data_IF_226980394628
#
_entry.id   IF_226980394628
#
_cell.length_a   1.000
_cell.length_b   1.000
_cell.length_c   1.000
_cell.angle_alpha   90.00
_cell.angle_beta   90.00
_cell.angle_gamma   90.00
#
_symmetry.space_group_name_H-M   'P 1'
#
loop_
_entity.id
_entity.type
_entity.pdbx_description
1 polymer ?
#
# COMPACT_ATOMS: atom_id res chain seq x y z
N UNK A 1 -9.86 19.62 18.13
CA UNK A 1 -9.25 18.29 18.25
C UNK A 1 -7.67 18.10 17.38
N UNK A 2 -6.79 17.48 18.19
CA UNK A 2 -5.30 17.11 17.98
C UNK A 2 -5.06 16.14 16.72
N UNK A 3 -4.44 16.90 15.86
CA UNK A 3 -3.98 14.95 14.70
C UNK A 3 -2.27 15.21 14.42
N UNK A 4 -2.10 14.44 13.41
CA UNK A 4 -0.76 14.18 13.23
C UNK A 4 -0.87 14.28 11.52
N UNK A 5 -0.13 14.98 10.96
CA UNK A 5 -0.29 14.64 9.45
C UNK A 5 0.86 13.45 9.07
N UNK A 6 0.75 12.82 8.53
CA UNK A 6 1.49 11.58 7.97
C UNK A 6 1.97 11.43 6.62
N UNK A 7 3.37 10.56 5.91
CA UNK A 7 2.83 10.22 4.39
C UNK A 7 3.43 8.67 4.80
N UNK A 8 3.57 8.05 4.31
CA UNK A 8 4.49 7.02 3.49
C UNK A 8 4.79 6.91 1.60
N UNK A 9 6.17 7.06 1.15
CA UNK A 9 5.88 7.64 -0.13
C UNK A 9 5.11 7.85 -0.75
N UNK A 10 4.87 9.32 -0.41
CA UNK A 10 3.68 9.86 -1.02
C UNK A 10 2.57 10.34 -0.78
N UNK A 11 1.77 9.02 0.08
CA UNK A 11 0.90 8.78 0.00
C UNK A 11 0.20 8.69 1.78
N UNK A 12 -0.25 10.46 1.31
CA UNK A 12 -0.54 11.17 3.26
C UNK A 12 -1.49 10.87 3.33
N UNK A 13 -2.03 10.73 4.69
CA UNK A 13 -3.57 11.05 5.99
C UNK A 13 -2.76 11.65 6.91
N UNK A 14 -3.89 11.89 7.94
CA UNK A 14 -4.38 12.53 8.69
C UNK A 14 -4.52 11.28 9.65
N UNK A 15 -3.66 11.68 11.01
CA UNK A 15 -3.84 10.37 12.22
C UNK A 15 -4.39 11.38 13.16
N UNK A 16 -5.56 10.30 13.60
CA UNK A 16 -5.83 11.08 14.97
C UNK A 16 -5.82 9.95 16.27
N UNK A 17 -5.39 9.63 17.03
CA UNK A 17 -6.09 9.17 18.45
C UNK A 17 -6.88 9.20 18.99
N UNK A 18 -7.70 8.39 18.39
CA UNK A 18 -9.64 8.06 19.19
C UNK A 18 -9.31 7.77 20.58
N UNK A 19 -8.14 7.29 20.77
CA UNK A 19 -8.06 6.88 22.81
C UNK A 19 -7.90 8.64 23.22
N UNK A 20 -7.87 9.46 22.74
CA UNK A 20 -7.86 11.15 23.35
C UNK A 20 -8.65 11.83 23.05
N UNK A 21 -9.19 11.69 21.46
CA UNK A 21 -9.85 12.44 20.64
C UNK A 21 -11.18 11.81 20.71
N UNK A 22 -12.53 12.59 20.34
CA UNK A 22 -13.89 11.95 20.23
C UNK A 22 -14.02 12.25 18.73
N UNK A 23 -13.97 11.13 18.18
CA UNK A 23 -15.03 11.37 16.74
C UNK A 23 -15.83 10.59 16.35
N UNK A 24 -17.27 11.59 16.44
CA UNK A 24 -18.41 11.24 16.49
C UNK A 24 -18.45 10.45 15.05
N UNK A 25 -18.58 10.83 14.03
CA UNK A 25 -18.45 10.95 12.21
C UNK A 25 -17.53 10.81 11.40
N UNK A 26 -16.43 9.60 11.56
CA UNK A 26 -15.03 9.55 10.80
C UNK A 26 -15.17 9.64 9.73
N UNK A 27 -16.19 9.10 8.42
CA UNK A 27 -16.26 9.62 7.53
C UNK A 27 -16.48 11.08 7.01
N UNK A 28 -17.59 11.55 7.48
CA UNK A 28 -17.55 13.15 7.28
C UNK A 28 -16.26 14.03 7.97
N UNK A 29 -15.70 13.83 8.93
CA UNK A 29 -14.36 14.24 9.18
C UNK A 29 -13.63 13.94 7.91
N UNK A 30 -13.56 12.89 7.79
CA UNK A 30 -12.36 12.39 6.73
C UNK A 30 -12.73 13.23 5.33
N UNK A 31 -13.72 13.26 4.99
CA UNK A 31 -14.35 13.99 3.61
C UNK A 31 -14.13 15.54 4.11
N UNK A 32 -14.26 16.31 5.26
CA UNK A 32 -13.81 17.55 5.54
C UNK A 32 -12.21 17.69 5.51
N UNK A 33 -11.81 16.89 6.24
CA UNK A 33 -10.20 17.59 6.62
C UNK A 33 -9.24 17.12 5.39
N UNK A 34 -9.82 15.97 4.06
CA UNK A 34 -8.65 15.99 2.95
C UNK A 34 -8.68 16.77 2.24
N UNK A 35 -9.99 17.55 2.01
CA UNK A 35 -9.63 18.89 1.11
C UNK A 35 -8.76 19.37 0.60
N UNK A 36 -7.91 19.46 0.25
CA UNK A 36 -6.90 20.45 0.03
C UNK A 36 -6.90 21.70 -0.20
N UNK A 37 -8.10 22.40 -0.18
CA UNK A 37 -7.97 24.09 -0.75
C UNK A 37 -9.16 24.21 1.15
N UNK A 38 -9.67 23.44 1.26
CA UNK A 38 -10.54 23.90 2.27
C UNK A 38 -10.35 23.11 3.53
N UNK A 39 -9.65 22.00 3.71
CA UNK A 39 -9.52 21.30 4.68
C UNK A 39 -7.50 21.50 4.93
N UNK A 40 -7.32 20.31 5.61
CA UNK A 40 -5.64 20.13 5.88
C UNK A 40 -5.39 19.35 4.37
N UNK A 41 -6.32 18.84 3.72
CA UNK A 41 -5.27 18.04 2.69
C UNK A 41 -4.75 16.69 2.72
N UNK A 42 -5.35 15.61 2.56
CA UNK A 42 -4.39 14.69 2.36
C UNK A 42 -5.79 13.76 1.78
N UNK A 43 -5.28 12.01 1.54
CA UNK A 43 -6.23 10.67 1.26
C UNK A 43 -7.00 10.35 1.79
N UNK A 44 -6.82 10.79 2.94
CA UNK A 44 -7.85 10.21 4.20
C UNK A 44 -7.46 10.41 5.48
N UNK A 45 -8.31 9.67 6.31
CA UNK A 45 -7.76 10.10 7.73
C UNK A 45 -7.70 8.65 8.55
N UNK A 46 -6.87 8.28 9.19
CA UNK A 46 -6.61 6.98 10.16
C UNK A 46 -6.93 7.15 11.36
N UNK A 47 -7.92 7.08 12.43
CA UNK A 47 -8.15 6.74 13.75
C UNK A 47 -7.41 6.01 14.43
N UNK A 48 -6.37 6.13 14.82
CA UNK A 48 -5.73 5.02 15.89
C UNK A 48 -6.64 4.91 17.42
N UNK A 49 -6.88 3.54 17.77
CA UNK A 49 -7.53 2.94 18.70
C UNK A 49 -6.93 2.16 19.89
N UNK A 50 -7.60 1.62 20.75
CA UNK A 50 -7.50 0.87 21.12
C UNK A 50 -7.69 -0.95 20.91
N UNK A 51 -7.42 -1.53 21.01
CA UNK A 51 -7.65 -2.81 20.75
C UNK A 51 -8.26 -4.13 21.50
N UNK A 52 -8.77 -4.93 21.70
CA UNK A 52 -9.03 -6.08 22.29
C UNK A 52 -8.11 -7.46 22.08
N UNK A 53 -7.47 -7.45 20.78
CA UNK A 53 -7.26 -8.67 20.10
C UNK A 53 -6.12 -8.22 19.89
N UNK A 54 -5.35 -7.11 19.54
CA UNK A 54 -3.59 -6.67 18.87
C UNK A 54 -3.49 -5.21 20.09
N UNK A 55 -2.28 -4.80 19.38
CA UNK A 55 -2.42 -3.91 20.34
C UNK A 55 -2.82 -2.65 20.69
N UNK A 56 -3.04 -2.14 18.91
CA UNK A 56 -3.62 -0.96 18.82
C UNK A 56 -4.85 -1.51 17.71
N UNK A 57 -5.41 -0.41 17.25
CA UNK A 57 -6.65 -0.74 16.21
C UNK A 57 -6.12 0.65 15.05
N UNK A 58 -6.68 0.25 13.47
CA UNK A 58 -6.67 1.07 12.87
C UNK A 58 -7.61 1.28 11.57
N UNK A 59 -8.01 2.27 12.12
CA UNK A 59 -9.52 2.47 11.25
C UNK A 59 -9.21 3.55 9.87
N UNK A 60 -9.48 3.30 8.51
CA UNK A 60 -8.99 3.68 7.70
C UNK A 60 -10.00 4.74 6.85
N UNK A 61 -10.33 5.86 6.82
CA UNK A 61 -11.49 6.12 5.65
C UNK A 61 -10.52 7.05 4.57
N UNK A 62 -11.25 6.88 3.61
CA UNK A 62 -10.92 7.92 2.38
C UNK A 62 -11.32 9.22 2.06
N UNK A 63 -10.29 10.02 0.84
CA UNK A 63 -10.87 11.41 1.33
C UNK A 63 -12.89 11.57 0.89
N UNK A 64 -13.27 10.42 0.14
CA UNK A 64 -14.62 10.44 -0.10
C UNK A 64 -15.56 10.45 1.63
N UNK A 65 -14.82 10.12 2.54
CA UNK A 65 -15.33 9.76 3.80
C UNK A 65 -16.01 7.96 3.79
N UNK A 66 -15.53 7.69 2.16
CA UNK A 66 -16.20 5.72 2.34
C UNK A 66 -14.99 5.05 3.75
N UNK A 67 -15.20 4.11 4.16
CA UNK A 67 -14.25 3.29 4.88
C UNK A 67 -13.31 2.22 4.25
N UNK A 68 -11.71 2.25 4.30
CA UNK A 68 -11.10 1.76 3.59
C UNK A 68 -10.30 0.62 4.52
N UNK A 69 -10.23 -0.75 3.62
CA UNK A 69 -9.85 -1.59 4.19
C UNK A 69 -8.66 -1.98 5.18
N UNK A 70 -7.32 -1.71 4.20
CA UNK A 70 -6.23 -1.48 5.01
C UNK A 70 -5.34 -0.38 4.06
N UNK A 71 -4.11 0.12 4.01
CA UNK A 71 -3.22 0.60 3.72
C UNK A 71 -1.91 0.42 4.38
N UNK A 72 -1.15 -0.28 3.24
CA UNK A 72 0.63 -0.46 3.98
C UNK A 72 0.75 0.64 3.87
N UNK A 73 0.72 1.82 3.25
CA UNK A 73 1.88 2.79 3.80
C UNK A 73 0.97 3.55 4.82
N UNK A 74 0.25 3.23 5.09
CA UNK A 74 -0.71 3.95 6.70
C UNK A 74 -0.95 3.34 7.89
N UNK A 75 -0.11 2.05 7.57
CA UNK A 75 -0.34 0.98 8.90
C UNK A 75 1.22 1.51 9.36
N UNK A 76 2.55 1.77 8.24
CA UNK A 76 3.23 2.15 8.95
C UNK A 76 3.85 3.09 9.62
N UNK A 77 3.06 4.35 9.71
CA UNK A 77 2.91 5.42 9.86
C UNK A 77 2.23 5.40 11.34
N UNK A 78 1.29 4.36 11.03
CA UNK A 78 0.81 4.31 13.05
C UNK A 78 1.54 3.38 13.61
N UNK A 79 2.38 2.45 12.90
CA UNK A 79 3.75 1.96 13.86
C UNK A 79 4.39 3.22 14.54
N UNK A 80 4.61 3.90 13.48
CA UNK A 80 5.94 5.11 14.38
C UNK A 80 5.10 6.30 15.12
N UNK A 81 4.05 6.46 14.96
CA UNK A 81 3.18 7.30 15.46
C UNK A 81 3.20 6.69 16.95
N UNK A 82 2.53 5.41 17.23
CA UNK A 82 2.29 5.10 18.53
C UNK A 82 3.77 4.55 19.61
N UNK A 83 4.88 4.46 18.82
CA UNK A 83 6.07 4.53 19.42
C UNK A 83 6.78 6.20 20.01
N UNK A 84 6.46 6.59 18.91
CA UNK A 84 7.31 8.02 19.04
C UNK A 84 6.46 8.89 20.20
N UNK A 85 4.94 8.98 20.17
CA UNK A 85 4.17 9.60 21.09
C UNK A 85 4.33 8.90 22.21
N UNK A 86 5.26 7.96 22.90
CA UNK A 86 4.95 7.14 23.68
C UNK A 86 4.04 6.67 24.17
N UNK A 87 3.48 6.02 23.41
CA UNK A 87 2.25 4.67 23.41
C UNK A 87 2.51 3.48 24.00
N UNK A 88 3.82 3.30 23.12
CA UNK A 88 4.49 1.63 23.37
C UNK A 88 5.74 2.09 23.31
N UNK A 89 6.54 0.78 24.00
CA UNK A 89 8.10 0.84 23.69
C UNK A 89 8.89 -0.15 23.05
N UNK A 90 7.00 -1.09 22.26
CA UNK A 90 7.36 -2.86 21.94
C UNK A 90 7.99 -2.31 20.53
N UNK A 91 9.14 -3.16 19.79
CA UNK A 91 9.30 -2.83 18.20
C UNK A 91 8.48 -3.78 17.22
N UNK A 92 7.70 -4.62 17.87
CA UNK A 92 6.95 -5.72 17.13
C UNK A 92 5.75 -5.30 17.68
N UNK A 93 4.86 -5.25 16.96
CA UNK A 93 3.47 -4.67 17.13
C UNK A 93 2.32 -5.46 16.12
N UNK A 94 1.38 -5.58 16.73
CA UNK A 94 -0.16 -6.29 16.39
C UNK A 94 -1.11 -5.02 16.32
N UNK A 95 -1.30 -4.88 14.89
CA UNK A 95 -2.43 -3.93 14.47
C UNK A 95 -3.75 -4.30 13.82
N UNK A 96 -4.73 -4.10 14.58
CA UNK A 96 -5.83 -4.78 14.34
C UNK A 96 -6.78 -3.82 13.30
N UNK A 97 -7.07 -4.15 11.73
CA UNK A 97 -7.55 -3.37 10.86
C UNK A 97 -8.95 -4.27 10.44
N UNK A 98 -9.83 -3.78 9.13
CA UNK A 98 -10.68 -4.33 9.03
C UNK A 98 -10.26 -5.36 8.06
N UNK A 99 -9.24 -5.68 7.43
CA UNK A 99 -8.46 -7.07 6.74
C UNK A 99 -7.78 -7.83 7.85
N UNK A 100 -7.82 -7.38 9.03
CA UNK A 100 -7.59 -8.95 9.87
C UNK A 100 -6.34 -8.29 10.79
N UNK A 101 -5.50 -8.36 11.87
CA UNK A 101 -4.05 -8.01 12.33
C UNK A 101 -3.21 -8.17 11.27
N UNK A 102 -2.53 -7.52 11.42
CA UNK A 102 -1.54 -7.38 10.88
C UNK A 102 -0.22 -6.99 11.91
N UNK A 103 1.12 -7.63 11.66
CA UNK A 103 2.16 -7.50 12.32
C UNK A 103 3.22 -6.87 12.13
N UNK A 104 3.74 -5.37 12.36
CA UNK A 104 4.77 -4.68 12.12
C UNK A 104 5.83 -4.87 12.65
N UNK A 105 6.98 -4.40 12.14
CA UNK A 105 8.20 -4.56 13.12
C UNK A 105 9.10 -2.96 12.44
N UNK A 106 9.21 -2.43 14.11
CA UNK A 106 9.45 -0.92 14.02
C UNK A 106 11.17 -1.42 13.85
N UNK A 107 11.81 -0.30 13.29
CA UNK A 107 13.55 -0.07 13.44
C UNK A 107 13.74 1.08 14.02
N UNK A 108 14.22 1.69 14.82
CA UNK A 108 15.18 2.57 15.20
C UNK A 108 16.25 3.13 14.59
N UNK A 109 16.27 4.79 14.34
CA UNK A 109 17.60 5.12 13.49
C UNK A 109 18.72 5.33 14.82
N UNK A 110 19.65 5.91 14.46
CA UNK A 110 20.77 6.60 15.87
C UNK A 110 20.30 7.07 17.32
N UNK A 111 18.89 7.55 16.43
CA UNK A 111 17.91 8.38 18.14
C UNK A 111 16.97 7.12 18.20
N UNK A 112 17.78 6.47 19.27
CA UNK A 112 16.29 5.48 20.03
C UNK A 112 15.15 5.42 20.23
N UNK A 113 14.55 7.20 20.27
CA UNK A 113 13.17 7.77 20.32
C UNK A 113 12.06 7.71 18.67
N UNK A 114 13.17 7.62 17.07
CA UNK A 114 12.93 7.86 16.35
C UNK A 114 12.87 6.73 15.16
N UNK A 115 11.98 6.35 15.15
CA UNK A 115 11.03 5.06 13.50
C UNK A 115 11.72 5.79 12.26
N UNK A 116 12.71 4.91 11.63
CA UNK A 116 13.19 4.77 10.60
C UNK A 116 12.74 4.49 9.37
N UNK A 117 11.97 3.14 9.86
CA UNK A 117 11.60 2.34 9.10
C UNK A 117 10.64 1.11 9.65
N UNK A 118 9.71 0.86 8.89
CA UNK A 118 8.64 0.14 9.33
C UNK A 118 8.57 -1.14 8.45
N UNK A 119 8.75 -2.15 8.81
CA UNK A 119 8.25 -3.23 7.96
C UNK A 119 7.00 -4.40 8.16
N UNK A 120 6.47 -4.62 7.49
CA UNK A 120 4.74 -4.81 7.42
C UNK A 120 5.13 -6.58 6.96
N UNK A 121 3.77 -7.19 7.67
CA UNK A 121 3.69 -8.81 7.37
C UNK A 121 2.63 -8.86 6.04
N UNK A 122 2.71 -8.42 4.77
CA UNK A 122 1.69 -8.20 3.69
C UNK A 122 0.93 -9.87 3.75
N UNK A 123 1.28 -10.39 4.55
CA UNK A 123 0.70 -11.80 4.22
C UNK A 123 1.06 -12.77 3.52
N UNK A 124 0.53 -13.74 2.17
CA UNK A 124 0.93 -14.86 1.62
C UNK A 124 0.04 -14.33 0.27
N UNK A 125 1.07 -14.19 -0.85
CA UNK A 125 0.79 -14.17 -2.25
C UNK A 125 -0.11 -15.58 -3.10
N UNK A 126 -1.39 -14.89 -3.82
CA UNK A 126 -2.14 -15.88 -4.28
C UNK A 126 -2.26 -15.77 -5.65
N UNK A 127 -1.61 -16.71 -6.44
CA UNK A 127 -2.14 -16.93 -7.70
C UNK A 127 -2.91 -17.85 -8.35
N UNK A 128 -3.62 -18.29 -7.88
CA UNK A 128 -5.15 -18.85 -8.31
C UNK A 128 -5.59 -18.16 -9.03
N UNK A 129 -5.90 -17.84 -10.46
CA UNK A 129 -6.76 -16.92 -10.93
C UNK A 129 -8.62 -16.97 -10.22
N UNK A 130 -8.84 -18.07 -10.16
CA UNK A 130 -10.12 -18.07 -8.95
C UNK A 130 -10.37 -17.41 -7.78
N UNK A 131 -9.24 -16.80 -7.45
CA UNK A 131 -9.30 -16.55 -5.86
C UNK A 131 -8.71 -15.44 -6.12
N UNK A 132 -8.01 -14.40 -7.68
CA UNK A 132 -7.57 -13.11 -8.10
C UNK A 132 -8.96 -11.97 -7.97
N UNK A 133 -9.99 -12.42 -8.77
CA UNK A 133 -10.81 -13.12 -9.52
C UNK A 133 -10.08 -12.67 -10.78
N UNK A 134 -9.82 -13.92 -11.94
CA UNK A 134 -9.55 -13.68 -13.26
C UNK A 134 -10.36 -15.09 -13.69
N UNK A 135 -10.79 -14.55 -14.92
CA UNK A 135 -11.58 -15.37 -16.02
C UNK A 135 -10.93 -15.71 -17.18
N UNK A 136 -11.16 -16.86 -17.68
CA UNK A 136 -10.83 -16.90 -19.33
C UNK A 136 -9.40 -16.94 -19.50
N UNK A 137 -8.87 -17.27 -18.79
CA UNK A 137 -7.43 -16.88 -18.68
C UNK A 137 -6.08 -18.32 -18.26
N UNK A 138 -6.90 -19.14 -17.86
CA UNK A 138 -6.33 -20.65 -17.22
C UNK A 138 -5.93 -20.81 -15.11
N UNK A 139 -5.85 -21.83 -15.01
CA UNK A 139 -5.38 -21.72 -13.57
C UNK A 139 -4.74 -20.93 -12.97
N UNK A 140 -3.89 -20.56 -13.51
CA UNK A 140 -2.52 -19.65 -13.09
C UNK A 140 -2.33 -18.43 -14.38
N UNK A 141 -2.00 -17.35 -13.89
CA UNK A 141 -1.87 -16.54 -14.94
C UNK A 141 -0.41 -15.58 -14.60
N UNK A 142 0.73 -16.61 -15.09
CA UNK A 142 2.17 -16.29 -15.54
C UNK A 142 2.60 -16.31 -16.62
N UNK A 143 3.16 -15.26 -16.74
CA UNK A 143 3.46 -14.33 -18.22
C UNK A 143 2.75 -14.68 -19.39
N UNK A 144 1.73 -14.49 -19.11
CA UNK A 144 0.44 -14.40 -20.21
C UNK A 144 0.23 -13.26 -21.17
N UNK A 145 0.86 -14.14 -22.29
CA UNK A 145 0.51 -13.14 -23.86
C UNK A 145 -0.83 -12.13 -23.98
N UNK A 146 -0.65 -10.78 -23.82
CA UNK A 146 -1.98 -10.06 -24.15
C UNK A 146 -1.58 -9.02 -25.33
N UNK A 147 -2.90 -8.33 -26.01
CA UNK A 147 -2.33 -7.30 -26.67
C UNK A 147 -3.86 -6.39 -25.95
N UNK A 148 -3.08 -5.28 -25.51
CA UNK A 148 -3.35 -3.82 -24.90
C UNK A 148 -3.92 -2.75 -25.81
N UNK A 149 -4.52 -2.27 -25.92
CA UNK A 149 -4.45 -0.73 -26.88
C UNK A 149 -3.51 -0.88 -28.45
N UNK A 150 -3.32 -2.41 -29.05
CA UNK A 150 -2.73 -2.22 -30.08
C UNK A 150 -1.20 -3.09 -29.69
N UNK A 151 -0.97 -2.86 -29.03
CA UNK A 151 0.38 -3.30 -28.04
C UNK A 151 0.34 -4.63 -27.27
N UNK A 152 1.87 -5.17 -27.39
CA UNK A 152 1.71 -7.13 -27.30
C UNK A 152 2.27 -6.64 -25.63
N UNK A 153 1.62 -7.36 -24.30
CA UNK A 153 2.43 -7.28 -23.21
C UNK A 153 2.49 -8.65 -22.71
N UNK A 154 3.09 -8.96 -21.95
CA UNK A 154 3.54 -10.29 -21.02
C UNK A 154 2.75 -9.80 -19.53
N UNK A 155 2.05 -10.60 -19.11
CA UNK A 155 1.67 -10.25 -17.59
C UNK A 155 1.47 -11.40 -17.15
N UNK A 156 1.52 -11.12 -15.41
CA UNK A 156 1.06 -12.15 -14.49
C UNK A 156 0.51 -11.62 -13.12
N UNK A 157 -0.39 -12.55 -12.96
CA UNK A 157 -1.58 -12.20 -12.18
C UNK A 157 -1.47 -12.77 -10.84
N UNK A 158 -1.44 -11.82 -9.73
CA UNK A 158 -1.58 -12.42 -8.49
C UNK A 158 -2.68 -11.70 -7.39
N UNK A 159 -2.41 -12.26 -5.98
CA UNK A 159 -3.70 -11.41 -4.68
C UNK A 159 -2.34 -11.17 -3.63
N UNK A 160 -1.99 -9.92 -3.64
CA UNK A 160 -1.92 -9.76 -1.95
C UNK A 160 -2.99 -9.12 -0.90
N UNK A 161 -4.20 -9.76 -1.00
CA UNK A 161 -5.32 -9.38 -0.72
C UNK A 161 -6.24 -8.69 -1.55
N UNK A 162 -5.70 -8.06 -2.30
CA UNK A 162 -6.67 -7.66 -3.60
C UNK A 162 -5.66 -7.84 -4.91
N UNK A 163 -6.18 -7.43 -6.17
CA UNK A 163 -5.94 -8.15 -7.41
C UNK A 163 -4.55 -7.54 -8.19
N UNK A 164 -4.06 -7.91 -8.32
CA UNK A 164 -2.88 -7.42 -9.19
C UNK A 164 -2.59 -8.00 -10.69
N UNK A 165 -2.39 -6.88 -11.51
CA UNK A 165 -1.43 -7.74 -12.75
C UNK A 165 -0.01 -6.83 -12.93
N UNK A 166 0.56 -7.57 -12.92
CA UNK A 166 2.18 -6.73 -13.51
C UNK A 166 2.66 -7.54 -14.79
N UNK A 167 3.15 -6.18 -15.20
CA UNK A 167 3.30 -5.64 -17.01
C UNK A 167 4.41 -5.49 -16.49
N UNK A 168 5.70 -6.86 -17.10
CA UNK A 168 7.01 -5.82 -17.01
C UNK A 168 7.55 -5.09 -18.90
N UNK A 169 7.98 -4.32 -18.76
CA UNK A 169 8.55 -3.10 -19.59
C UNK A 169 9.50 -2.69 -19.92
N UNK A 170 10.05 -1.96 -21.29
CA UNK A 170 11.52 -1.78 -21.28
C UNK A 170 11.58 -0.38 -20.30
N UNK A 171 10.88 0.69 -20.62
CA UNK A 171 10.86 1.80 -19.99
C UNK A 171 9.41 2.34 -19.36
N UNK A 172 9.61 2.16 -18.01
CA UNK A 172 7.71 2.62 -17.52
C UNK A 172 7.72 3.99 -18.04
N UNK A 173 8.33 5.04 -18.04
CA UNK A 173 8.39 6.46 -17.99
C UNK A 173 7.67 6.54 -19.53
N UNK A 174 7.85 5.79 -20.27
CA UNK A 174 7.36 5.84 -21.70
C UNK A 174 5.83 5.23 -22.09
N UNK A 175 5.18 4.62 -21.16
CA UNK A 175 4.08 4.37 -20.71
C UNK A 175 3.18 5.51 -20.55
N UNK A 176 2.51 5.19 -21.49
CA UNK A 176 0.69 6.32 -21.44
C UNK A 176 -0.02 5.46 -20.12
N UNK A 177 0.61 5.94 -19.45
CA UNK A 177 -0.17 4.91 -18.04
C UNK A 177 -1.90 5.43 -17.78
N UNK A 178 -2.09 6.63 -18.15
CA UNK A 178 -3.80 6.91 -18.26
C UNK A 178 -4.25 6.01 -19.21
N UNK A 179 -4.30 5.93 -20.53
CA UNK A 179 -4.54 5.12 -21.43
C UNK A 179 -4.50 3.66 -21.04
N UNK A 180 -2.90 3.44 -20.80
CA UNK A 180 -2.93 1.52 -20.63
C UNK A 180 -3.70 0.99 -19.73
N UNK A 181 -3.52 1.63 -18.31
CA UNK A 181 -3.54 0.93 -17.16
C UNK A 181 -4.99 0.82 -17.05
N UNK A 182 -5.84 2.13 -17.27
CA UNK A 182 -7.56 2.23 -17.69
C UNK A 182 -7.63 1.49 -18.21
N UNK A 183 -7.06 0.74 -19.72
CA UNK A 183 -7.50 -0.53 -20.47
C UNK A 183 -7.15 -1.38 -19.67
N UNK A 184 -6.09 -1.95 -19.13
CA UNK A 184 -5.83 -3.12 -18.38
C UNK A 184 -7.12 -3.45 -16.99
N UNK A 185 -7.32 -2.17 -16.25
CA UNK A 185 -8.27 -2.50 -15.21
C UNK A 185 -9.43 -2.89 -15.95
N UNK A 186 -9.75 -2.63 -16.98
CA UNK A 186 -10.94 -2.90 -17.71
C UNK A 186 -11.52 -3.95 -18.40
N UNK A 187 -10.73 -4.97 -18.84
CA UNK A 187 -10.30 -6.10 -19.28
C UNK A 187 -11.82 -7.24 -18.81
N UNK A 188 -12.11 -7.49 -19.62
CA UNK A 188 -13.24 -8.40 -19.55
C UNK A 188 -12.55 -9.71 -18.67
N UNK A 189 -11.67 -10.21 -18.68
CA UNK A 189 -10.44 -11.33 -17.88
C UNK A 189 -10.89 -10.47 -16.36
N UNK A 190 -11.18 -9.52 -16.33
CA UNK A 190 -10.75 -8.87 -14.78
C UNK A 190 -12.49 -8.63 -14.10
N UNK A 191 -13.44 -9.29 -13.63
CA UNK A 191 -14.48 -8.98 -13.76
C UNK A 191 -14.97 -7.82 -12.24
N UNK A 192 -14.29 -8.04 -11.86
CA UNK A 192 -14.09 -7.43 -9.96
C UNK A 192 -12.85 -6.03 -10.69
N UNK A 193 -12.22 -5.68 -11.71
CA UNK A 193 -10.93 -4.62 -12.00
C UNK A 193 -10.20 -5.23 -11.67
N UNK A 194 -8.47 -4.24 -11.24
CA UNK A 194 -7.60 -4.79 -11.31
C UNK A 194 -6.87 -4.22 -11.02
N UNK A 195 -5.21 -3.54 -9.88
CA UNK A 195 -4.77 -2.64 -10.16
C UNK A 195 -3.39 -3.67 -11.06
N UNK A 196 -2.76 -2.46 -11.70
CA UNK A 196 -1.94 -3.11 -13.04
C UNK A 196 -0.63 -1.80 -12.74
N UNK A 197 0.82 -3.09 -12.48
CA UNK A 197 1.58 -2.28 -11.71
C UNK A 197 2.92 -2.39 -13.71
N UNK A 198 3.28 -1.36 -14.27
CA UNK A 198 4.11 -1.42 -14.93
C UNK A 198 5.50 -1.79 -14.21
N UNK A 199 6.59 -2.32 -14.54
CA UNK A 199 7.70 -2.72 -13.84
C UNK A 199 9.10 -2.74 -15.39
N UNK A 200 9.86 -1.62 -14.81
CA UNK A 200 11.05 -1.87 -15.28
C UNK A 200 11.80 -2.45 -14.32
N UNK A 201 12.61 -3.25 -14.56
CA UNK A 201 13.90 -4.69 -14.31
C UNK A 201 14.95 -3.48 -14.07
N UNK A 202 15.75 -3.09 -13.13
CA UNK A 202 16.88 -2.26 -13.13
C UNK A 202 18.03 -3.09 -13.24
N UNK A 203 17.83 -3.89 -12.37
CA UNK A 203 19.15 -5.33 -12.07
C UNK A 203 18.49 -6.33 -11.35
N UNK A 204 19.44 -7.39 -10.63
CA UNK A 204 18.75 -8.42 -9.98
C UNK A 204 18.27 -8.29 -8.79
N UNK A 205 18.34 -7.14 -7.83
CA UNK A 205 17.81 -6.39 -6.67
C UNK A 205 16.79 -5.42 -7.00
N UNK A 206 16.54 -4.81 -7.93
CA UNK A 206 16.03 -3.36 -8.12
C UNK A 206 14.97 -3.33 -9.69
N UNK A 207 13.33 -2.97 -8.86
CA UNK A 207 12.64 -2.53 -10.20
C UNK A 207 12.13 -1.34 -9.57
N UNK A 208 11.96 -0.90 -11.30
CA UNK A 208 11.24 0.74 -11.07
C UNK A 208 9.82 0.50 -11.49
N UNK A 209 9.01 0.74 -10.61
CA UNK A 209 7.49 0.89 -11.09
C UNK A 209 6.72 2.13 -10.88
N UNK A 210 5.58 1.65 -11.84
CA UNK A 210 4.22 2.82 -12.00
C UNK A 210 3.13 2.07 -11.61
N UNK A 211 2.54 2.90 -10.70
CA UNK A 211 0.69 2.04 -11.04
C UNK A 211 -0.28 2.54 -10.88
N UNK A 212 -1.24 1.65 -11.83
CA UNK A 212 -3.00 2.59 -12.15
C UNK A 212 -3.51 1.43 -10.80
N UNK A 213 -3.65 2.32 -10.04
CA UNK A 213 -4.93 1.58 -8.66
C UNK A 213 -6.14 1.51 -9.54
N UNK A 214 -7.11 0.36 -9.08
CA UNK A 214 -8.45 0.54 -9.48
C UNK A 214 -9.12 1.23 -8.62
N UNK A 215 -9.86 1.81 -9.94
CA UNK A 215 -10.72 2.97 -9.18
C UNK A 215 -10.16 4.50 -8.61
N UNK A 216 -9.12 4.52 -9.11
CA UNK A 216 -8.03 5.86 -8.59
C UNK A 216 -7.28 6.01 -9.24
N UNK A 217 -6.95 5.20 -10.37
CA UNK A 217 -5.77 5.58 -11.26
C UNK A 217 -4.79 6.12 -10.93
N UNK A 218 -3.72 6.10 -11.59
CA UNK A 218 -1.95 6.83 -11.46
C UNK A 218 -2.28 7.14 -10.09
N UNK A 219 -1.24 6.47 -9.31
CA UNK A 219 -0.82 6.73 -7.95
C UNK A 219 0.63 7.05 -7.39
N UNK A 220 0.91 7.40 -6.28
CA UNK A 220 2.76 7.62 -6.17
C UNK A 220 3.34 6.63 -5.36
N UNK A 221 2.30 5.50 -4.80
CA UNK A 221 3.01 4.47 -4.49
C UNK A 221 1.09 3.43 -4.31
N UNK A 222 1.61 2.40 -4.21
CA UNK A 222 0.89 1.09 -4.00
C UNK A 222 1.88 0.16 -3.02
N UNK A 223 1.59 0.25 -1.69
CA UNK A 223 2.47 -0.74 -1.06
C UNK A 223 2.18 -2.66 -1.15
N UNK A 224 1.10 -2.95 -1.57
CA UNK A 224 0.34 -3.90 -2.04
C UNK A 224 0.67 -4.31 -3.59
N UNK A 225 0.85 -3.38 -4.44
CA UNK A 225 1.49 -3.15 -5.86
C UNK A 225 2.76 -3.23 -5.76
N UNK A 226 3.81 -2.82 -5.08
CA UNK A 226 5.34 -3.18 -4.87
C UNK A 226 5.41 -4.96 -4.37
N UNK A 227 4.62 -5.30 -3.49
CA UNK A 227 4.48 -6.59 -3.18
C UNK A 227 4.69 -7.17 -4.41
N UNK A 228 3.37 -7.37 -4.81
CA UNK A 228 3.25 -8.38 -5.66
C UNK A 228 4.02 -8.08 -7.11
N UNK A 229 4.69 -7.07 -7.46
CA UNK A 229 5.72 -6.51 -8.64
C UNK A 229 6.55 -7.11 -8.60
N UNK A 230 7.19 -7.11 -7.04
CA UNK A 230 8.54 -7.97 -6.71
C UNK A 230 8.02 -9.64 -6.50
N UNK A 231 7.24 -9.85 -6.44
CA UNK A 231 6.97 -11.47 -6.12
C UNK A 231 6.91 -11.79 -7.71
N UNK A 232 6.17 -11.19 -8.78
CA UNK A 232 6.10 -11.76 -9.86
C UNK A 232 7.41 -11.32 -10.85
N UNK A 233 8.25 -10.47 -10.59
CA UNK A 233 9.92 -10.44 -10.86
C UNK A 233 10.23 -11.83 -10.32
N UNK A 234 10.55 -11.66 -9.14
CA UNK A 234 10.93 -13.01 -8.20
C UNK A 234 10.54 -14.94 -9.30
N UNK A 235 9.25 -14.76 -9.46
CA UNK A 235 8.47 -15.80 -10.01
C UNK A 235 9.50 -16.04 -11.35
N UNK A 236 8.93 -15.03 -11.94
CA UNK A 236 9.87 -14.83 -13.60
C UNK A 236 11.34 -15.04 -13.68
N UNK A 237 12.24 -15.30 -12.66
CA UNK A 237 13.09 -15.04 -12.65
C UNK A 237 14.13 -13.69 -13.04
N UNK A 238 13.38 -12.51 -13.12
CA UNK A 238 14.31 -11.68 -13.77
C UNK A 238 14.41 -10.60 -12.12
N UNK A 239 14.23 -11.06 -11.32
CA UNK A 239 14.77 -10.71 -9.55
C UNK A 239 15.20 -11.82 -9.21
N UNK A 240 16.72 -11.64 -8.56
CA UNK A 240 17.03 -12.62 -7.22
C UNK A 240 15.96 -12.89 -6.26
N UNK A 241 15.93 -14.10 -5.74
CA UNK A 241 15.67 -14.67 -4.37
C UNK A 241 16.31 -13.78 -3.36
N UNK A 242 15.61 -12.94 -2.57
CA UNK A 242 15.75 -12.25 -1.32
C UNK A 242 14.83 -10.81 -0.97
N UNK A 243 15.74 -9.74 -0.83
CA UNK A 243 14.99 -8.57 -0.50
C UNK A 243 15.24 -7.71 -2.25
N UNK A 244 14.11 -7.35 -2.48
CA UNK A 244 14.00 -6.22 -3.78
C UNK A 244 13.30 -4.71 -3.71
N UNK A 245 14.45 -4.40 -4.00
CA UNK A 245 13.83 -2.40 -3.88
C UNK A 245 13.24 -2.57 -5.45
N UNK A 246 11.89 -1.84 -4.64
CA UNK A 246 11.16 -1.15 -5.91
C UNK A 246 11.00 0.43 -5.58
N UNK A 247 11.27 0.71 -6.54
CA UNK A 247 11.49 2.84 -6.78
C UNK A 247 10.24 2.74 -7.68
N UNK A 248 9.60 3.83 -6.85
CA UNK A 248 8.33 4.15 -6.92
C UNK A 248 8.09 5.83 -7.12
N UNK A 249 7.22 6.29 -7.68
CA UNK A 249 7.11 7.81 -7.83
C UNK A 249 7.82 8.96 -6.36
N UNK A 250 6.81 8.10 -5.50
CA UNK A 250 6.53 8.34 -3.98
C UNK A 250 7.58 8.43 -3.02
N UNK A 251 8.83 7.28 -3.72
CA UNK A 251 10.12 6.84 -2.73
C UNK A 251 10.34 5.20 -3.04
N UNK A 252 10.95 5.22 -2.20
CA UNK A 252 11.48 3.37 -2.53
C UNK A 252 11.08 2.36 -1.37
N UNK A 253 9.94 1.34 -1.45
CA UNK A 253 10.20 0.20 -0.95
C UNK A 253 10.87 -0.75 -1.00
N UNK A 254 11.10 -1.84 0.12
CA UNK A 254 11.69 -3.09 -0.01
C UNK A 254 11.31 -4.27 0.00
N UNK A 255 10.88 -5.22 -0.38
CA UNK A 255 10.32 -6.11 -0.95
C UNK A 255 10.93 -7.35 -0.52
N UNK A 256 10.45 -8.59 0.59
CA UNK A 256 11.02 -9.75 0.83
C UNK A 256 10.17 -10.94 1.11
N UNK A 257 10.24 -11.92 0.01
CA UNK A 257 9.28 -13.19 -0.15
C UNK A 257 10.09 -14.34 0.58
N UNK A 258 10.03 -14.83 2.16
CA UNK A 258 10.16 -15.51 2.21
C UNK A 258 9.44 -16.87 2.32
N UNK A 259 10.03 -17.47 0.53
CA UNK A 259 9.56 -18.91 0.13
C UNK A 259 8.80 -19.84 1.27
N UNK A 260 10.06 -20.09 1.92
CA UNK A 260 9.93 -21.18 3.30
C UNK A 260 8.84 -21.23 4.10
N UNK A 261 8.25 -19.95 4.56
CA UNK A 261 7.02 -19.37 5.29
C UNK A 261 6.02 -18.92 4.13
N UNK A 262 6.06 -19.08 2.79
CA UNK A 262 5.25 -18.37 1.85
C UNK A 262 4.89 -16.93 2.72
N UNK A 263 5.43 -16.18 3.05
CA UNK A 263 5.26 -14.65 3.48
C UNK A 263 6.09 -13.49 2.89
N UNK A 264 5.42 -12.28 2.54
CA UNK A 264 5.59 -11.17 1.66
C UNK A 264 5.60 -10.10 2.94
N UNK A 265 7.07 -9.82 3.36
CA UNK A 265 7.20 -8.16 3.82
C UNK A 265 7.64 -7.24 3.01
N UNK A 266 6.99 -6.24 3.48
CA UNK A 266 7.02 -4.88 3.17
C UNK A 266 7.53 -3.95 3.92
N UNK A 267 9.03 -3.51 3.87
CA UNK A 267 9.50 -2.54 4.18
C UNK A 267 9.77 -1.13 3.61
N UNK A 268 9.62 0.31 4.61
CA UNK A 268 9.32 1.16 3.86
C UNK A 268 9.33 2.98 4.74
N UNK A 269 9.51 3.21 4.65
CA UNK A 269 9.69 5.16 5.41
C UNK A 269 8.47 5.39 5.78
N UNK A 270 8.28 5.74 6.97
CA UNK A 270 6.98 6.54 7.60
C UNK A 270 7.60 8.35 8.00
N UNK A 271 7.12 8.49 7.79
CA UNK A 271 7.25 10.33 8.08
C UNK A 271 6.25 10.99 8.41
N UNK A 272 6.56 11.49 9.77
CA UNK A 272 5.69 13.22 10.38
C UNK A 272 5.64 13.98 9.14
N UNK A 273 4.46 14.91 9.05
CA UNK A 273 4.86 16.20 8.38
C UNK A 273 4.64 17.42 9.04
N UNK A 274 3.75 17.25 10.09
CA UNK A 274 3.33 18.58 10.81
C UNK A 274 1.83 17.67 12.09
N UNK A 275 2.18 18.54 12.83
CA UNK A 275 1.02 18.36 14.17
C UNK A 275 0.31 19.54 14.47
N UNK A 276 -1.02 19.15 14.54
CA UNK A 276 -1.83 20.63 14.21
C UNK A 276 -3.21 20.44 15.57
N UNK A 277 -4.21 21.40 15.13
CA UNK A 277 -5.53 21.62 15.76
C UNK A 277 -6.53 21.79 15.43
N UNK A 278 -7.57 20.65 14.81
CA UNK A 278 -8.88 21.49 14.07
C UNK A 278 -9.19 22.42 14.90
N UNK A 279 -9.38 23.38 14.53
CA UNK A 279 -10.77 24.65 14.87
C UNK A 279 -12.09 23.66 15.00
N UNK A 280 -12.63 24.06 16.17
CA UNK A 280 -14.03 23.23 16.75
C UNK A 280 -15.43 23.07 15.50
N UNK A 281 -15.47 24.32 14.28
CA UNK A 281 -16.24 24.29 13.24
C UNK A 281 -15.93 23.09 11.86
N UNK A 282 -15.55 21.91 11.65
CA UNK A 282 -15.19 21.04 10.71
C UNK A 282 -16.48 19.85 11.15
#
# INVERSE_FOLDING_TARGET
MRFTKMQGCGNDYIYVNAMEERVESPGRLAKAVSDRHFGIGADGLILIGASKTADFSMEMYNADGSKGAMCGNGIRCVGKYVYEHGMTRKTTLTIETVSGNRVIHLQTGENPNEICQVTVEMGTPEFRAAQIPVVSLGEYVLEHKITVCGENYTMTCLSMGNPHAVIPVEDVEKISIAKTGSAFEHLSCFPDRINTEFIQILDQHTIKMRVWERGSGETLSCGTGACAAAVAAMVSGCVSEGETAVELRGGRLFVTWDRTKNKVLLTGPAETVFEGTLAERI
#
